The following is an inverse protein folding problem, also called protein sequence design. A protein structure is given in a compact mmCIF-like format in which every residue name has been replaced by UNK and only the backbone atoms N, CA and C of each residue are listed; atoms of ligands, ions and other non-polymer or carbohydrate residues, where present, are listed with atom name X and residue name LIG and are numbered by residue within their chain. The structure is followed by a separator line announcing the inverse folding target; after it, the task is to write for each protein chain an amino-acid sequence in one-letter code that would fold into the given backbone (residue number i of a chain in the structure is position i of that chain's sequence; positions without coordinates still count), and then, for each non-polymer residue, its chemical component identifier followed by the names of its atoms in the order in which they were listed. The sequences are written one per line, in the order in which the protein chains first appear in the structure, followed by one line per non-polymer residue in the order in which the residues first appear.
data_IF_160869082477
#
_entry.id   IF_160869082477
#
_cell.length_a   1.000
_cell.length_b   1.000
_cell.length_c   1.000
_cell.angle_alpha   90.00
_cell.angle_beta   90.00
_cell.angle_gamma   90.00
#
_symmetry.space_group_name_H-M   'P 1'
#
loop_
_entity.id
_entity.type
_entity.pdbx_description
1 polymer ?
#
# COMPACT_ATOMS: atom_id res chain seq x y z
N UNK A 1 15.32 -14.05 45.64
CA UNK A 1 15.62 -14.45 44.71
C UNK A 1 15.00 -14.22 43.48
N UNK A 2 15.24 -13.06 43.01
CA UNK A 2 15.74 -12.75 41.30
C UNK A 2 16.28 -13.64 40.94
N UNK A 3 16.43 -14.63 40.10
CA UNK A 3 17.36 -15.25 38.74
C UNK A 3 17.19 -13.90 37.85
N UNK A 4 18.48 -13.44 38.03
CA UNK A 4 18.63 -12.81 36.37
C UNK A 4 19.24 -13.81 35.59
N UNK A 5 18.15 -13.62 34.26
CA UNK A 5 18.43 -14.11 32.94
C UNK A 5 19.60 -13.73 32.44
N UNK A 6 20.18 -14.50 32.21
CA UNK A 6 21.99 -14.17 31.49
C UNK A 6 21.36 -13.89 30.04
N UNK A 7 22.22 -12.33 29.94
CA UNK A 7 22.75 -11.71 28.65
C UNK A 7 22.93 -12.81 27.56
N UNK A 8 23.61 -14.17 27.73
CA UNK A 8 23.95 -15.21 26.55
C UNK A 8 22.93 -15.48 25.90
N UNK A 9 22.05 -15.72 26.87
CA UNK A 9 20.81 -16.71 26.16
C UNK A 9 19.81 -15.91 24.77
N UNK A 10 19.84 -14.66 24.88
CA UNK A 10 19.39 -14.12 23.78
C UNK A 10 20.44 -14.30 22.51
N UNK A 11 21.57 -15.12 22.32
CA UNK A 11 21.74 -14.66 21.27
C UNK A 11 21.78 -15.81 20.17
N UNK A 12 20.94 -17.25 20.62
CA UNK A 12 20.62 -18.23 19.30
C UNK A 12 19.80 -17.76 18.56
N UNK A 13 19.97 -17.38 17.49
CA UNK A 13 18.39 -17.67 16.51
C UNK A 13 18.05 -16.51 15.80
N UNK A 14 18.51 -15.14 16.01
CA UNK A 14 18.84 -14.45 14.27
C UNK A 14 20.07 -14.90 13.47
N UNK A 15 19.27 -15.72 12.40
CA UNK A 15 20.32 -16.45 11.06
C UNK A 15 20.31 -15.12 10.20
N UNK A 16 19.69 -13.48 10.77
CA UNK A 16 19.70 -12.34 9.94
C UNK A 16 19.99 -11.57 11.04
N UNK A 17 21.17 -10.48 10.37
CA UNK A 17 21.36 -9.23 11.06
C UNK A 17 20.25 -8.23 11.00
N UNK A 18 19.44 -8.00 11.59
CA UNK A 18 18.67 -6.85 11.67
C UNK A 18 19.35 -5.22 11.18
N UNK A 19 21.00 -5.39 11.74
CA UNK A 19 21.11 -3.97 11.87
C UNK A 19 21.75 -3.43 10.58
N UNK A 20 21.59 -4.52 9.64
CA UNK A 20 22.07 -4.90 8.17
C UNK A 20 20.21 -4.34 7.58
N UNK A 21 19.64 -4.95 7.44
CA UNK A 21 18.39 -4.81 7.29
C UNK A 21 17.97 -2.87 7.70
N UNK A 22 18.14 -2.39 8.76
CA UNK A 22 17.37 -1.11 8.98
C UNK A 22 18.10 -0.01 8.76
N UNK A 23 19.55 -0.23 8.26
CA UNK A 23 20.83 0.43 7.44
C UNK A 23 20.55 0.47 5.71
N UNK A 24 20.04 -0.79 5.54
CA UNK A 24 19.55 -0.32 4.28
C UNK A 24 18.50 0.68 3.95
N UNK A 25 17.66 0.97 4.64
CA UNK A 25 16.42 1.94 4.68
C UNK A 25 16.99 3.02 4.76
N UNK A 26 17.31 3.05 5.32
CA UNK A 26 17.93 4.75 6.09
C UNK A 26 19.11 5.56 5.06
N UNK A 27 19.35 4.35 4.29
CA UNK A 27 20.41 5.29 3.16
C UNK A 27 19.27 5.38 1.68
N UNK A 28 18.31 4.81 1.96
CA UNK A 28 17.10 5.34 0.65
C UNK A 28 17.00 6.80 0.34
N UNK A 29 16.36 7.27 -0.67
CA UNK A 29 16.29 8.65 -0.99
C UNK A 29 14.44 8.77 -1.34
N UNK A 30 14.26 7.68 -1.23
CA UNK A 30 12.94 7.68 -1.71
C UNK A 30 12.00 6.01 -1.35
N UNK A 31 11.28 6.42 -0.66
CA UNK A 31 10.28 5.29 -0.13
C UNK A 31 9.94 4.72 -1.56
N UNK A 32 10.88 2.87 -1.42
CA UNK A 32 10.36 1.64 -2.31
C UNK A 32 8.67 1.90 -3.06
N UNK A 33 8.82 1.23 -4.08
CA UNK A 33 7.04 1.11 -4.92
C UNK A 33 6.93 -0.11 -4.89
N UNK A 34 6.32 -0.96 -4.31
CA UNK A 34 5.43 -2.62 -4.52
C UNK A 34 4.53 -2.20 -5.60
N UNK A 35 4.80 -2.73 -6.81
CA UNK A 35 3.73 -3.00 -7.44
C UNK A 35 3.52 -4.54 -7.70
N UNK A 36 2.13 -4.30 -7.48
CA UNK A 36 0.96 -5.42 -7.29
C UNK A 36 0.17 -5.71 -8.40
N UNK A 37 0.27 -6.60 -9.51
CA UNK A 37 -0.50 -7.08 -10.98
C UNK A 37 -1.06 -8.16 -10.44
N UNK A 38 -2.63 -8.27 -10.61
CA UNK A 38 -3.36 -9.71 -11.28
C UNK A 38 -3.21 -9.37 -12.91
N UNK A 39 -2.93 -10.89 -13.05
CA UNK A 39 -3.37 -11.75 -14.36
C UNK A 39 -4.95 -12.31 -13.81
N UNK A 40 -5.89 -11.35 -14.78
CA UNK A 40 -6.87 -11.87 -14.49
C UNK A 40 -7.50 -12.98 -15.30
N UNK A 41 -7.14 -13.32 -16.49
CA UNK A 41 -7.24 -14.62 -17.44
C UNK A 41 -6.99 -15.81 -16.56
N UNK A 42 -5.66 -15.82 -15.88
CA UNK A 42 -4.75 -16.75 -15.06
C UNK A 42 -5.16 -17.31 -13.59
N UNK A 43 -5.42 -16.17 -12.73
CA UNK A 43 -4.99 -15.78 -11.66
C UNK A 43 -4.18 -15.83 -10.88
N UNK A 44 -2.87 -15.51 -11.31
CA UNK A 44 -1.81 -15.16 -10.88
C UNK A 44 -1.11 -13.86 -10.49
N UNK A 45 -0.55 -13.67 -9.24
CA UNK A 45 -0.46 -12.37 -8.68
C UNK A 45 1.05 -12.14 -8.76
N UNK A 46 1.38 -11.28 -9.38
CA UNK A 46 2.50 -10.71 -9.58
C UNK A 46 3.32 -9.52 -8.33
N UNK A 47 4.05 -9.79 -7.75
CA UNK A 47 4.58 -8.64 -6.93
C UNK A 47 6.13 -8.39 -7.13
N UNK A 48 6.15 -6.91 -7.68
CA UNK A 48 7.75 -6.27 -7.49
C UNK A 48 7.91 -5.32 -6.43
N UNK A 49 9.43 -4.92 -7.40
CA UNK A 49 10.12 -3.89 -6.36
C UNK A 49 10.51 -2.75 -7.12
N UNK A 50 9.75 -2.02 -7.55
CA UNK A 50 10.64 -0.41 -8.55
C UNK A 50 11.57 -0.33 -8.62
N UNK A 51 12.57 0.14 -9.44
CA UNK A 51 13.12 0.58 -9.42
C UNK A 51 14.36 1.25 -8.17
N UNK A 52 14.70 -0.06 -7.29
CA UNK A 52 15.58 -0.58 -5.96
C UNK A 52 17.02 -0.21 -6.42
N UNK A 53 17.37 0.32 -5.46
CA UNK A 53 18.92 0.27 -5.78
C UNK A 53 19.83 -1.04 -5.01
N UNK A 54 20.77 -1.64 -5.34
CA UNK A 54 21.01 -2.91 -4.88
C UNK A 54 21.43 -2.84 -3.16
N UNK A 55 21.41 -1.95 -2.24
CA UNK A 55 21.37 -1.32 -1.49
C UNK A 55 19.93 -2.08 -0.57
N UNK A 56 19.08 -2.31 -0.62
CA UNK A 56 18.09 -2.64 -0.10
C UNK A 56 17.86 -3.61 0.58
N UNK A 57 17.74 -4.02 1.49
CA UNK A 57 17.42 -5.80 2.09
C UNK A 57 16.35 -6.18 2.27
N UNK A 58 15.65 -7.23 1.75
CA UNK A 58 14.42 -7.80 1.81
C UNK A 58 13.36 -6.88 2.23
N UNK A 59 11.93 -6.77 1.56
CA UNK A 59 10.83 -6.45 2.34
C UNK A 59 9.92 -7.23 2.35
N UNK A 60 9.23 -7.21 3.75
CA UNK A 60 8.38 -7.67 4.07
C UNK A 60 6.86 -6.98 3.53
N UNK A 61 6.38 -8.31 2.96
CA UNK A 61 4.95 -7.68 2.42
C UNK A 61 3.85 -8.38 2.46
N UNK A 62 2.77 -7.98 3.27
CA UNK A 62 1.64 -8.39 3.73
C UNK A 62 0.58 -8.13 2.73
N UNK A 63 -0.24 -8.67 2.78
CA UNK A 63 -1.41 -8.95 1.30
C UNK A 63 -2.84 -9.93 1.69
N UNK A 64 -3.79 -8.85 1.84
CA UNK A 64 -5.56 -9.78 1.57
C UNK A 64 -5.89 -9.50 0.35
N UNK A 65 -7.45 -9.89 0.64
CA UNK A 65 -8.54 -9.73 0.05
C UNK A 65 -9.76 -9.66 0.36
N UNK A 66 -10.50 -8.83 -0.22
CA UNK A 66 -12.25 -8.52 0.51
C UNK A 66 -12.60 -9.82 1.02
N UNK A 67 -12.17 -11.33 0.65
CA UNK A 67 -12.80 -12.42 1.02
C UNK A 67 -12.16 -12.51 2.65
N UNK A 68 -10.56 -12.59 2.52
CA UNK A 68 -9.73 -12.57 3.66
C UNK A 68 -10.11 -11.53 4.31
N UNK A 69 -10.62 -10.50 4.52
CA UNK A 69 -10.59 -9.49 4.94
C UNK A 69 -11.55 -9.33 5.92
N UNK A 70 -12.67 -10.00 5.56
CA UNK A 70 -13.98 -9.95 6.15
C UNK A 70 -13.50 -10.89 7.63
N UNK A 71 -13.18 -11.81 7.30
CA UNK A 71 -12.16 -12.95 8.37
C UNK A 71 -10.80 -12.50 8.85
N UNK A 72 -10.10 -11.07 8.97
CA UNK A 72 -9.31 -11.12 9.18
C UNK A 72 -7.64 -11.73 9.50
N UNK A 73 -8.23 -12.66 7.81
CA UNK A 73 -7.10 -13.39 7.29
C UNK A 73 -6.07 -12.45 6.35
N UNK A 74 -4.84 -12.99 6.43
CA UNK A 74 -3.86 -12.79 4.95
C UNK A 74 -4.73 -13.99 4.58
N UNK A 75 -4.23 -13.06 2.74
CA UNK A 75 -3.94 -13.89 1.21
C UNK A 75 -2.95 -14.32 1.39
N UNK A 76 -1.86 -13.63 1.68
CA UNK A 76 -0.31 -14.03 1.84
C UNK A 76 0.73 -12.88 2.42
N UNK A 77 1.61 -13.78 3.12
CA UNK A 77 2.50 -12.89 3.42
C UNK A 77 4.35 -13.04 2.88
N UNK A 78 5.20 -12.70 2.41
CA UNK A 78 6.30 -12.81 1.36
C UNK A 78 7.26 -11.55 2.20
N UNK A 79 8.58 -12.60 2.18
CA UNK A 79 9.86 -11.32 1.74
C UNK A 79 10.53 -11.22 0.67
N UNK A 80 10.26 -10.15 -0.42
CA UNK A 80 10.62 -9.57 -1.69
C UNK A 80 12.27 -9.44 -1.48
N UNK A 81 13.44 -10.22 -2.61
CA UNK A 81 14.09 -9.17 -2.77
C UNK A 81 14.10 -8.21 -3.56
N UNK A 82 15.45 -7.21 -4.02
CA UNK A 82 15.42 -6.75 -4.78
C UNK A 82 15.21 -7.08 -6.17
N UNK A 83 14.71 -7.21 -7.41
CA UNK A 83 14.74 -7.59 -8.60
C UNK A 83 14.65 -9.04 -8.70
N UNK A 84 13.92 -9.73 -7.66
CA UNK A 84 12.93 -10.86 -7.84
C UNK A 84 11.51 -10.24 -8.01
N UNK A 85 10.92 -10.94 -8.48
CA UNK A 85 9.24 -10.62 -8.46
C UNK A 85 8.72 -12.14 -7.80
N UNK A 86 7.81 -11.89 -6.79
CA UNK A 86 7.78 -13.31 -6.29
C UNK A 86 6.00 -13.13 -7.39
N UNK A 87 5.50 -14.48 -7.64
CA UNK A 87 4.80 -14.45 -8.26
C UNK A 87 3.86 -16.14 -7.43
N UNK A 88 2.66 -15.60 -7.66
CA UNK A 88 1.44 -16.68 -6.76
C UNK A 88 0.54 -17.13 -7.43
N UNK A 89 0.08 -18.36 -7.49
CA UNK A 89 -1.30 -18.84 -8.32
C UNK A 89 -2.64 -18.28 -7.31
N UNK A 90 -3.41 -17.40 -6.82
CA UNK A 90 -4.90 -17.37 -6.24
C UNK A 90 -5.65 -17.58 -6.74
N UNK A 91 -6.72 -18.71 -6.20
CA UNK A 91 -7.46 -19.10 -6.15
C UNK A 91 -8.81 -18.34 -5.58
N UNK A 92 -9.00 -16.92 -6.17
CA UNK A 92 -10.53 -15.92 -5.75
C UNK A 92 -11.55 -16.67 -5.55
N UNK A 93 -12.14 -16.37 -4.99
CA UNK A 93 -13.59 -17.03 -4.96
C UNK A 93 -14.37 -16.09 -5.67
N UNK A 94 -14.05 -14.72 -5.63
CA UNK A 94 -14.73 -13.66 -6.55
C UNK A 94 -13.51 -13.16 -7.56
N UNK A 95 -14.27 -13.04 -8.62
CA UNK A 95 -12.78 -12.54 -9.82
C UNK A 95 -13.18 -10.87 -9.68
N UNK A 96 -14.15 -9.93 -8.70
CA UNK A 96 -14.59 -9.14 -8.34
C UNK A 96 -13.67 -8.23 -7.57
N UNK A 97 -13.40 -9.20 -6.58
CA UNK A 97 -13.13 -8.98 -5.21
C UNK A 97 -11.09 -8.13 -5.44
N UNK A 98 -10.98 -6.69 -4.99
CA UNK A 98 -9.88 -6.20 -4.73
C UNK A 98 -8.75 -7.11 -3.46
N UNK A 99 -7.39 -6.68 -3.99
CA UNK A 99 -6.25 -7.16 -3.01
C UNK A 99 -5.68 -5.95 -2.76
N UNK A 100 -5.48 -5.46 -1.38
CA UNK A 100 -4.89 -4.74 -0.52
C UNK A 100 -3.80 -5.38 0.36
N UNK A 101 -2.39 -4.86 -0.54
CA UNK A 101 -1.24 -4.81 0.24
C UNK A 101 -0.53 -3.90 1.22
N UNK A 102 0.42 -4.34 2.38
CA UNK A 102 0.75 -3.28 3.26
C UNK A 102 -0.46 -2.96 4.26
N UNK A 103 -1.00 -4.08 4.85
CA UNK A 103 -2.29 -3.58 5.88
C UNK A 103 -1.82 -2.77 7.02
N UNK A 104 -2.60 -1.42 7.45
CA UNK A 104 -2.03 -1.00 8.35
C UNK A 104 -0.89 0.03 8.14
N UNK A 105 -0.42 -0.03 7.23
CA UNK A 105 0.87 0.71 7.17
C UNK A 105 2.12 -0.04 7.57
N UNK A 106 2.06 -1.77 8.25
CA UNK A 106 2.79 -2.36 8.51
C UNK A 106 4.40 -1.78 7.98
N UNK A 107 4.60 -1.24 7.21
CA UNK A 107 6.18 -1.29 6.45
C UNK A 107 6.02 0.15 5.93
N UNK A 108 6.93 0.49 6.03
CA UNK A 108 7.67 1.70 5.00
C UNK A 108 7.85 2.04 3.29
N UNK A 109 6.79 1.47 2.82
CA UNK A 109 6.51 1.67 1.18
C UNK A 109 5.26 1.86 1.21
N UNK A 110 5.38 2.36 -0.80
CA UNK A 110 4.05 2.64 -1.37
C UNK A 110 3.87 1.11 -1.83
N UNK A 111 2.15 1.20 -2.24
CA UNK A 111 2.23 -0.05 -3.03
C UNK A 111 1.21 0.43 -4.09
N UNK A 112 1.64 0.27 -5.38
CA UNK A 112 0.82 0.35 -6.47
C UNK A 112 -0.22 -0.89 -6.93
N UNK A 113 -1.01 -0.88 -7.50
CA UNK A 113 -1.81 -1.42 -8.00
C UNK A 113 -2.22 -1.77 -9.45
N UNK A 114 -2.17 -2.44 -10.53
CA UNK A 114 -2.82 -2.69 -11.56
C UNK A 114 -4.08 -1.47 -11.71
N UNK A 115 -4.45 -1.23 -12.89
CA UNK A 115 -5.78 -0.51 -12.96
C UNK A 115 -6.78 -0.63 -12.80
N UNK A 116 -6.88 -2.25 -12.86
CA UNK A 116 -8.41 -2.84 -12.73
C UNK A 116 -8.51 -3.15 -11.30
N UNK A 117 -7.66 -3.55 -10.58
CA UNK A 117 -7.65 -3.76 -9.26
C UNK A 117 -7.67 -1.99 -8.35
N UNK A 118 -7.14 -1.29 -8.42
CA UNK A 118 -7.54 0.54 -8.54
C UNK A 118 -8.82 0.63 -8.73
N UNK A 119 -9.70 -0.08 -9.79
CA UNK A 119 -11.03 0.50 -9.94
C UNK A 119 -11.89 -0.33 -9.03
N UNK A 120 -11.27 -1.86 -8.41
CA UNK A 120 -12.03 -2.44 -7.69
C UNK A 120 -12.24 -1.84 -5.83
N UNK A 121 -11.25 -1.48 -6.03
CA UNK A 121 -10.88 -0.76 -4.31
C UNK A 121 -12.22 0.65 -4.69
N UNK A 122 -11.80 1.64 -5.88
CA UNK A 122 -12.27 2.19 -5.83
C UNK A 122 -14.45 1.85 -5.53
N UNK A 123 -14.45 1.14 -6.56
CA UNK A 123 -16.00 0.54 -6.22
C UNK A 123 -16.16 0.12 -4.91
N UNK A 124 -15.52 -0.75 -4.09
CA UNK A 124 -15.42 -0.70 -2.79
C UNK A 124 -15.52 0.05 -1.63
N UNK A 125 -15.00 1.26 -1.87
CA UNK A 125 -14.77 2.23 -0.92
C UNK A 125 -16.15 3.33 -1.24
N UNK A 126 -17.32 3.03 -2.15
CA UNK A 126 -18.39 3.55 -2.73
C UNK A 126 -19.22 3.13 -1.82
N UNK A 127 -18.79 1.45 -1.21
CA UNK A 127 -20.40 0.96 -0.55
C UNK A 127 -20.31 1.88 1.01
N UNK A 128 -21.59 0.82 1.24
CA UNK A 128 -21.56 1.22 2.70
C UNK A 128 -20.90 0.04 3.71
N UNK A 129 -20.22 -0.73 3.23
CA UNK A 129 -19.06 -1.50 4.02
C UNK A 129 -17.41 -0.70 3.55
N UNK A 130 -17.21 0.38 3.26
CA UNK A 130 -15.95 0.74 3.31
C UNK A 130 -15.04 0.66 4.26
N UNK A 131 -15.99 1.07 5.26
CA UNK A 131 -15.45 1.26 7.11
C UNK A 131 -15.26 -0.41 7.01
N UNK A 132 -15.13 -1.23 6.67
CA UNK A 132 -14.23 -2.33 6.66
C UNK A 132 -13.00 -2.35 6.53
N UNK A 133 -12.58 -1.61 5.53
CA UNK A 133 -10.76 -1.29 5.04
C UNK A 133 -10.37 -0.33 6.64
N UNK A 134 -9.20 -0.75 7.17
CA UNK A 134 -8.89 -0.40 8.57
C UNK A 134 -8.63 1.66 8.12
N UNK A 135 -8.96 1.87 8.76
CA UNK A 135 -8.38 3.93 9.02
C UNK A 135 -7.65 4.09 8.16
N UNK A 136 -5.82 3.59 8.84
CA UNK A 136 -4.69 3.71 8.22
C UNK A 136 -4.83 3.38 6.83
N UNK A 137 -5.26 2.02 6.17
CA UNK A 137 -5.76 1.72 4.63
C UNK A 137 -6.31 2.98 3.81
N UNK A 138 -7.19 3.30 4.27
CA UNK A 138 -8.28 3.92 3.82
C UNK A 138 -7.44 5.56 3.27
N UNK A 139 -6.66 5.91 4.33
CA UNK A 139 -5.52 6.99 4.24
C UNK A 139 -4.40 6.92 3.57
N UNK A 140 -3.69 5.70 3.78
CA UNK A 140 -2.66 5.28 2.75
C UNK A 140 -2.84 5.30 1.32
N UNK A 141 -4.18 4.81 0.70
CA UNK A 141 -4.93 4.13 -0.30
C UNK A 141 -5.42 5.87 -1.21
N UNK A 142 -5.54 6.95 -0.40
CA UNK A 142 -5.31 8.24 -0.84
C UNK A 142 -3.96 8.76 -0.85
N UNK A 143 -3.22 8.29 -0.20
CA UNK A 143 -1.43 9.02 -0.21
C UNK A 143 -1.07 8.38 -1.42
N UNK A 144 -1.07 6.85 -1.65
CA UNK A 144 -0.30 6.80 -2.81
C UNK A 144 -1.23 6.95 -3.83
N UNK A 145 -2.30 7.05 -4.07
CA UNK A 145 -2.94 7.26 -5.07
C UNK A 145 -2.66 8.54 -5.61
N UNK A 146 -2.47 9.68 -5.00
CA UNK A 146 -2.24 11.05 -4.91
C UNK A 146 -0.68 11.15 -5.82
N UNK A 147 0.57 10.38 -4.98
CA UNK A 147 1.74 9.95 -5.21
C UNK A 147 1.92 9.57 -6.65
N UNK A 148 1.00 8.62 -6.89
CA UNK A 148 0.97 7.96 -8.33
C UNK A 148 0.70 8.87 -9.29
N UNK A 149 -0.48 9.89 -9.23
CA UNK A 149 -1.14 10.62 -10.21
C UNK A 149 0.02 11.48 -10.58
N UNK A 150 0.73 12.50 -9.35
CA UNK A 150 1.93 13.51 -9.70
C UNK A 150 2.99 12.74 -10.37
N UNK A 151 3.65 11.15 -9.98
CA UNK A 151 4.50 10.74 -10.70
C UNK A 151 3.77 9.93 -12.29
N UNK A 152 2.83 10.25 -12.73
CA UNK A 152 2.59 9.60 -13.83
C UNK A 152 2.37 8.06 -13.88
N UNK A 153 2.10 7.47 -13.16
CA UNK A 153 1.81 6.58 -12.98
C UNK A 153 0.88 5.94 -12.51
N UNK A 154 -0.36 6.88 -12.06
CA UNK A 154 -2.15 6.42 -12.32
C UNK A 154 -2.40 7.47 -12.60
N UNK A 155 -4.17 7.06 -13.31
CA UNK A 155 -4.70 8.09 -13.64
C UNK A 155 -5.31 9.26 -12.95
N UNK A 156 -5.75 10.26 -13.45
CA UNK A 156 -6.03 11.25 -12.53
C UNK A 156 -7.53 10.90 -12.11
N UNK A 157 -7.99 10.05 -12.73
CA UNK A 157 -10.05 10.23 -12.63
C UNK A 157 -10.29 9.17 -11.87
N UNK A 158 -9.44 7.99 -11.71
CA UNK A 158 -9.19 7.24 -10.43
C UNK A 158 -8.93 7.86 -9.09
N UNK A 159 -7.83 8.46 -9.35
CA UNK A 159 -7.58 9.43 -7.95
C UNK A 159 -8.92 10.04 -7.47
N UNK A 160 -9.52 11.07 -8.60
CA UNK A 160 -10.55 11.38 -8.30
C UNK A 160 -11.81 10.69 -7.51
N UNK A 161 -12.01 9.28 -8.35
CA UNK A 161 -12.75 8.63 -7.76
C UNK A 161 -12.84 8.12 -6.71
N UNK A 162 -11.56 7.64 -6.10
CA UNK A 162 -10.88 7.52 -4.49
C UNK A 162 -11.55 9.16 -3.86
N UNK A 163 -10.85 9.94 -4.41
CA UNK A 163 -11.12 11.11 -3.34
C UNK A 163 -12.58 11.52 -2.98
N UNK A 164 -13.63 11.11 -3.92
CA UNK A 164 -14.97 11.37 -3.71
C UNK A 164 -15.79 10.54 -2.51
N UNK A 165 -14.87 8.94 -2.13
CA UNK A 165 -15.53 8.19 -1.52
C UNK A 165 -15.35 9.17 0.63
N UNK A 166 -14.22 10.33 0.09
CA UNK A 166 -14.62 10.75 1.61
C UNK A 166 -15.76 11.62 2.05
N UNK A 167 -16.23 12.07 0.86
CA UNK A 167 -17.64 12.65 1.27
C UNK A 167 -18.62 11.90 2.34
N UNK A 168 -18.35 10.51 2.53
CA UNK A 168 -18.83 9.31 3.14
C UNK A 168 -18.08 9.17 4.60
N UNK A 169 -16.99 9.42 4.51
CA UNK A 169 -16.11 9.09 5.81
C UNK A 169 -16.21 10.53 6.75
N UNK A 170 -16.14 9.81 7.97
CA UNK A 170 -16.02 11.08 9.41
C UNK A 170 -14.65 10.99 9.91
N UNK A 171 -13.47 9.99 9.18
CA UNK A 171 -12.30 9.45 10.21
C UNK A 171 -11.33 10.46 9.65
N UNK A 172 -10.99 11.40 10.77
CA UNK A 172 -9.95 12.44 10.13
C UNK A 172 -8.96 11.75 9.72
N UNK A 173 -8.67 10.95 10.23
CA UNK A 173 -6.82 10.12 9.63
C UNK A 173 -7.20 9.99 8.36
N UNK A 174 -8.29 9.37 8.13
CA UNK A 174 -8.49 9.05 6.79
C UNK A 174 -8.76 10.40 5.12
N UNK A 175 -9.26 10.98 5.85
CA UNK A 175 -8.96 12.71 5.78
C UNK A 175 -7.69 13.01 5.69
N UNK A 176 -6.51 12.73 6.40
CA UNK A 176 -5.12 13.71 6.72
C UNK A 176 -4.66 13.88 5.56
N UNK A 177 -4.84 12.77 4.99
CA UNK A 177 -3.66 12.48 3.32
C UNK A 177 -4.06 13.78 2.68
N UNK A 178 -6.02 13.81 2.24
CA UNK A 178 -6.43 14.60 1.10
C UNK A 178 -5.88 15.76 1.80
N UNK A 179 -6.27 16.26 3.11
CA UNK A 179 -5.71 17.93 3.76
C UNK A 179 -4.01 18.30 3.00
N UNK A 180 -3.08 16.65 2.99
CA UNK A 180 -1.64 17.51 2.75
C UNK A 180 -1.53 17.65 0.77
N UNK A 181 -2.50 16.40 0.58
CA UNK A 181 -2.56 16.59 -0.90
C UNK A 181 -3.36 17.98 -1.22
N UNK A 182 -4.02 18.76 -1.04
CA UNK A 182 -5.03 19.57 -1.51
C UNK A 182 -3.79 21.22 -0.55
N UNK A 183 -3.00 21.26 0.07
CA UNK A 183 -2.20 21.86 1.03
C UNK A 183 -0.67 21.61 -0.04
N UNK A 184 -0.40 20.61 -0.95
CA UNK A 184 0.41 20.52 -1.95
C UNK A 184 0.06 21.14 -3.18
N UNK A 185 -0.87 20.91 -3.39
CA UNK A 185 -1.72 21.79 -4.30
C UNK A 185 -1.97 23.04 -4.74
N UNK A 186 -1.99 23.86 -3.43
CA UNK A 186 -2.95 24.91 -3.22
C UNK A 186 -2.32 26.03 -4.42
N UNK A 187 -0.92 26.12 -4.73
CA UNK A 187 -0.82 27.28 -5.41
C UNK A 187 -1.28 27.24 -6.92
N UNK A 188 -1.34 25.79 -7.11
CA UNK A 188 -2.05 25.45 -8.71
C UNK A 188 -3.54 25.63 -9.25
N UNK A 189 -4.11 26.32 -7.59
CA UNK A 189 -5.38 26.87 -7.80
C UNK A 189 -5.61 28.49 -8.51
N UNK A 190 -4.58 29.05 -7.98
CA UNK A 190 -4.91 30.04 -8.51
C UNK A 190 -5.02 30.37 -9.96
N UNK A 191 -4.36 29.22 -11.14
CA UNK A 191 -4.27 29.59 -12.45
C UNK A 191 -5.71 28.48 -13.13
N UNK A 192 -6.17 29.15 -14.25
CA UNK A 192 -7.30 29.09 -15.01
C UNK A 192 -7.30 27.73 -15.33
N UNK A 193 -5.73 26.71 -15.87
CA UNK A 193 -6.16 26.01 -15.75
C UNK A 193 -6.58 24.80 -14.98
N UNK A 194 -6.52 25.36 -13.29
CA UNK A 194 -7.28 24.28 -12.37
C UNK A 194 -8.67 24.00 -12.37
N UNK A 195 -9.52 25.03 -13.52
CA UNK A 195 -11.12 24.94 -13.10
C UNK A 195 -11.28 23.58 -13.08
N UNK A 196 -11.01 22.23 -13.74
CA UNK A 196 -11.54 21.17 -13.96
C UNK A 196 -11.80 20.69 -12.01
N UNK A 197 -10.69 20.93 -11.34
CA UNK A 197 -10.54 20.32 -10.08
C UNK A 197 -11.65 21.13 -8.63
N UNK A 198 -12.33 22.67 -9.04
CA UNK A 198 -12.72 23.70 -8.25
C UNK A 198 -14.74 23.19 -8.78
N UNK A 199 -14.74 22.03 -8.89
CA UNK A 199 -15.79 21.69 -8.83
C UNK A 199 -16.79 20.80 -7.95
#
# INVERSE_FOLDING_TARGET
MQSTMDKSDFKSELKYNVTDKIASWTRLNHYPVINVKRNYDNNWLSISVENLNYFVTWIFVNITTQEYFDSKKLLTSVWLKPNISYHAKIDFIDENYWILANLQQSGCYRVNYDVENWKRLVRYLHTNSFRKIHVLDRAKLIDDAFHFVMTGQLQRDIFFNISHYLSQDTDYIAWYPMFKNLEYISGFFAFPESLFIKV
#
